data_IF_451688453686
#
_entry.id   IF_451688453686
#
_cell.length_a   1.000
_cell.length_b   1.000
_cell.length_c   1.000
_cell.angle_alpha   90.00
_cell.angle_beta   90.00
_cell.angle_gamma   90.00
#
_symmetry.space_group_name_H-M   'P 1'
#
loop_
_entity.id
_entity.type
_entity.pdbx_description
1 polymer ?
#
# COMPACT_ATOMS: atom_id res chain seq x y z
N UNK A 1 -0.59 -1.08 -3.61
CA UNK A 1 -1.21 0.14 -2.71
C UNK A 1 0.19 0.33 -2.31
N UNK A 2 0.69 2.04 -2.32
CA UNK A 2 2.03 1.91 -1.77
C UNK A 2 1.44 3.12 -0.68
N UNK A 3 2.84 3.81 0.26
CA UNK A 3 2.91 4.93 0.77
C UNK A 3 3.09 6.29 0.36
N UNK A 4 2.00 7.21 0.56
CA UNK A 4 2.21 8.26 -0.56
C UNK A 4 3.28 9.23 -0.27
N UNK A 5 4.36 9.26 -0.84
CA UNK A 5 5.61 10.09 -0.79
C UNK A 5 6.58 9.66 0.25
N UNK A 6 6.66 8.54 0.93
CA UNK A 6 7.51 7.37 1.24
C UNK A 6 8.19 6.83 1.43
N UNK A 7 9.23 6.40 1.24
CA UNK A 7 9.71 4.50 0.88
C UNK A 7 8.98 3.78 1.74
N UNK A 8 8.25 3.00 1.08
CA UNK A 8 7.30 1.37 1.77
C UNK A 8 7.25 0.15 0.78
N UNK A 9 7.28 -0.59 1.18
CA UNK A 9 6.49 -2.18 0.22
C UNK A 9 5.44 -1.84 -0.81
N UNK A 10 5.55 -2.64 -2.13
CA UNK A 10 3.94 -2.63 -2.85
C UNK A 10 3.38 -3.77 -2.25
N UNK A 11 1.71 -3.35 -1.93
CA UNK A 11 1.51 -4.42 -1.66
C UNK A 11 0.00 -4.33 -3.09
N UNK A 12 -0.22 -5.97 -3.26
CA UNK A 12 -1.38 -6.54 -4.08
C UNK A 12 -2.47 -6.78 -3.06
N UNK A 13 -3.57 -6.51 -4.05
CA UNK A 13 -4.82 -7.55 -3.41
C UNK A 13 -4.91 -8.23 -4.61
N UNK A 14 -5.38 -9.20 -4.84
CA UNK A 14 -5.59 -10.16 -5.66
C UNK A 14 -6.98 -10.56 -5.72
N UNK A 15 -7.41 -9.69 -6.21
CA UNK A 15 -9.19 -9.42 -6.36
C UNK A 15 -9.62 -8.70 -7.09
N UNK A 16 -10.79 -9.01 -7.49
CA UNK A 16 -11.36 -7.89 -9.15
C UNK A 16 -12.22 -7.10 -8.24
N UNK A 17 -13.28 -7.58 -7.18
CA UNK A 17 -13.35 -6.45 -6.30
C UNK A 17 -13.57 -6.19 -4.62
N UNK A 18 -12.52 -6.07 -4.45
CA UNK A 18 -11.94 -5.92 -2.99
C UNK A 18 -12.54 -5.20 -2.29
N UNK A 19 -13.32 -5.70 -0.90
CA UNK A 19 -13.96 -5.38 0.08
C UNK A 19 -13.52 -3.94 0.67
N UNK A 20 -14.32 -2.56 1.64
CA UNK A 20 -13.24 -2.27 1.93
C UNK A 20 -12.52 -2.21 3.26
N UNK A 21 -12.65 -3.92 3.71
CA UNK A 21 -12.61 -3.94 4.73
C UNK A 21 -10.97 -4.69 3.76
N UNK A 22 -10.84 -5.46 3.03
CA UNK A 22 -9.65 -5.78 2.66
C UNK A 22 -8.59 -4.64 1.88
N UNK A 23 -9.09 -3.65 1.84
CA UNK A 23 -8.25 -1.96 1.00
C UNK A 23 -7.74 -2.05 2.48
N UNK A 24 -8.38 -1.77 3.78
CA UNK A 24 -7.96 -1.17 4.93
C UNK A 24 -7.13 -2.17 5.35
N UNK A 25 -7.11 -3.63 5.22
CA UNK A 25 -6.18 -4.29 5.43
C UNK A 25 -4.85 -4.00 4.92
N UNK A 26 -5.10 -4.26 3.91
CA UNK A 26 -3.81 -4.23 2.63
C UNK A 26 -2.85 -2.86 3.12
N UNK A 27 -3.61 -1.42 3.35
CA UNK A 27 -3.03 -0.16 3.13
C UNK A 27 -2.50 -0.03 4.84
N UNK A 28 -2.69 -0.90 6.02
CA UNK A 28 -1.93 -1.38 7.23
C UNK A 28 -1.00 -1.76 6.49
N UNK A 29 -1.10 -3.34 6.07
CA UNK A 29 0.24 -3.99 5.64
C UNK A 29 1.04 -2.81 4.91
N UNK A 30 0.93 -2.34 3.92
CA UNK A 30 1.63 -1.01 3.44
C UNK A 30 1.99 -0.04 3.62
N UNK A 31 1.61 0.56 4.95
CA UNK A 31 2.17 1.15 6.36
C UNK A 31 2.81 0.79 7.01
N UNK A 32 2.73 -0.40 7.61
CA UNK A 32 3.39 -0.75 8.45
C UNK A 32 4.95 -1.70 7.83
N UNK A 33 4.82 -1.95 6.44
CA UNK A 33 6.42 -1.99 5.82
C UNK A 33 6.53 -0.91 5.34
N UNK A 34 6.60 0.15 5.54
CA UNK A 34 7.48 1.51 5.18
C UNK A 34 7.98 2.68 6.50
N UNK A 35 8.86 3.54 5.74
CA UNK A 35 8.96 4.49 6.94
C UNK A 35 8.41 4.99 7.51
N UNK A 36 7.15 4.72 7.39
CA UNK A 36 5.87 5.77 8.09
C UNK A 36 5.39 4.41 9.29
N UNK A 37 5.75 3.58 9.75
CA UNK A 37 5.36 2.42 10.21
C UNK A 37 5.07 2.66 11.83
N UNK A 38 5.69 4.00 12.34
CA UNK A 38 5.26 4.25 13.76
C UNK A 38 4.63 5.47 13.68
N UNK A 39 4.21 6.21 12.57
CA UNK A 39 3.41 7.57 12.82
C UNK A 39 1.55 6.61 12.53
N UNK A 40 0.80 7.78 13.01
CA UNK A 40 -0.64 7.52 13.07
C UNK A 40 -1.21 8.59 11.75
N UNK A 41 -2.22 7.89 11.14
CA UNK A 41 -2.78 8.41 10.02
C UNK A 41 -2.16 8.65 9.01
N UNK A 42 -0.95 7.53 8.15
CA UNK A 42 -0.09 7.29 7.12
C UNK A 42 -1.15 7.45 6.21
N UNK A 43 -0.57 8.14 5.16
CA UNK A 43 -1.46 8.08 3.80
C UNK A 43 -0.88 6.78 2.94
N UNK A 44 -1.71 6.11 2.58
CA UNK A 44 -1.41 4.91 1.44
C UNK A 44 -2.52 5.35 0.12
N UNK A 45 -1.89 5.43 -0.84
CA UNK A 45 -2.39 5.63 -2.13
C UNK A 45 -3.05 3.76 -2.85
N UNK A 46 -3.32 3.55 -3.26
CA UNK A 46 -4.38 2.29 -3.95
C UNK A 46 -4.43 3.10 -5.02
N UNK A 47 -4.56 1.95 -6.50
CA UNK A 47 -4.85 2.36 -7.84
C UNK A 47 -5.10 0.97 -8.38
N UNK A 48 -5.60 0.97 -9.88
CA UNK A 48 -5.49 -0.48 -10.22
C UNK A 48 -3.97 -0.71 -10.90
N UNK A 49 -3.58 -2.04 -10.90
CA UNK A 49 -2.34 -2.58 -11.30
C UNK A 49 -2.25 -1.48 -13.04
N UNK A 50 -3.34 -1.61 -13.57
CA UNK A 50 -3.19 -1.39 -15.34
C UNK A 50 -2.88 0.65 -15.00
N UNK A 51 -2.95 0.95 -14.14
CA UNK A 51 -2.54 2.39 -14.15
C UNK A 51 -0.48 2.38 -13.65
N UNK A 52 -0.61 1.35 -13.35
CA UNK A 52 0.75 1.61 -12.31
C UNK A 52 2.19 1.35 -13.83
N UNK A 53 2.69 2.34 -14.07
CA UNK A 53 3.94 2.38 -14.88
C UNK A 53 5.13 2.20 -14.72
N UNK A 54 6.43 1.64 -15.01
CA UNK A 54 7.72 1.63 -15.18
C UNK A 54 8.16 2.62 -16.13
N UNK A 55 8.70 3.81 -16.07
CA UNK A 55 9.35 4.46 -16.88
C UNK A 55 10.63 3.83 -17.42
N UNK A 56 10.76 4.35 -18.72
CA UNK A 56 11.76 3.55 -19.12
C UNK A 56 13.31 3.75 -18.40
N UNK A 57 14.29 2.65 -18.51
CA UNK A 57 15.30 2.91 -17.57
C UNK A 57 15.54 3.48 -16.34
N UNK A 58 14.58 3.21 -15.49
CA UNK A 58 14.27 3.36 -14.54
C UNK A 58 14.34 2.27 -13.81
N UNK A 59 15.49 2.51 -12.32
CA UNK A 59 15.77 1.65 -10.97
C UNK A 59 14.59 0.73 -10.83
N UNK A 60 14.77 -0.86 -10.39
CA UNK A 60 13.79 -1.60 -10.08
C UNK A 60 13.23 -0.81 -8.69
N UNK A 61 12.27 -1.15 -8.14
CA UNK A 61 11.20 -0.78 -7.76
C UNK A 61 10.47 0.91 -8.06
N UNK A 62 11.17 1.45 -8.91
CA UNK A 62 10.89 2.96 -9.30
C UNK A 62 9.05 2.78 -10.11
N UNK A 63 8.44 3.06 -9.91
CA UNK A 63 7.20 3.61 -10.02
C UNK A 63 6.42 4.86 -10.29
N UNK A 64 5.84 5.02 -11.21
CA UNK A 64 4.77 5.79 -11.36
C UNK A 64 3.35 5.10 -11.56
N UNK A 65 2.06 6.07 -10.76
CA UNK A 65 0.58 6.17 -11.13
C UNK A 65 0.20 6.86 -11.58
N UNK A 66 -1.63 7.03 -11.94
CA UNK A 66 -2.15 7.86 -11.59
C UNK A 66 -3.90 7.02 -11.36
N UNK A 67 -4.66 8.13 -11.19
CA UNK A 67 -6.15 7.68 -10.88
C UNK A 67 -5.82 7.35 -9.43
N UNK A 68 -5.30 7.33 -8.22
CA UNK A 68 -4.89 6.82 -6.92
C UNK A 68 -5.99 7.36 -5.88
N UNK A 69 -6.67 6.72 -5.20
CA UNK A 69 -7.10 6.78 -3.71
C UNK A 69 -6.60 7.01 -2.83
N UNK A 70 -6.32 8.09 -1.78
CA UNK A 70 -5.28 8.23 -0.37
C UNK A 70 -6.14 7.43 0.59
N UNK A 71 -5.64 6.58 1.31
CA UNK A 71 -6.74 5.90 2.42
C UNK A 71 -5.54 6.37 3.18
N UNK A 72 -6.66 6.91 4.95
CA UNK A 72 -5.74 7.42 5.94
C UNK A 72 -5.49 6.02 6.85
N UNK A 73 -4.34 5.01 7.48
CA UNK A 73 -4.69 4.33 8.44
C UNK A 73 -3.43 4.25 9.07
N UNK A 74 -3.98 4.12 10.82
CA UNK A 74 -2.85 3.50 11.41
C UNK A 74 -2.32 2.36 11.73
N UNK A 75 -1.12 2.19 11.81
CA UNK A 75 -0.46 0.80 11.27
C UNK A 75 -0.06 -0.02 12.95
N UNK A 76 -0.80 -0.71 13.32
CA UNK A 76 -1.20 -1.69 14.38
C UNK A 76 -0.54 -2.77 14.16
N UNK A 77 0.39 -3.05 14.90
CA UNK A 77 1.70 -4.50 14.58
C UNK A 77 0.63 -5.80 15.12
N UNK A 78 0.16 -5.42 16.07
CA UNK A 78 -1.12 -6.69 15.89
C UNK A 78 -1.99 -6.91 15.47
N UNK A 79 -2.63 -6.06 14.40
CA UNK A 79 -3.77 -6.60 13.38
C UNK A 79 -2.92 -6.80 12.30
N UNK A 80 -1.77 -6.64 11.90
CA UNK A 80 -0.43 -6.63 10.61
C UNK A 80 -0.51 -8.29 11.44
N UNK A 81 -0.39 -8.68 12.25
CA UNK A 81 0.59 -10.02 12.99
C UNK A 81 -0.69 -10.88 12.66
N UNK A 82 -1.87 -10.66 12.67
CA UNK A 82 -3.03 -11.57 12.90
C UNK A 82 -3.29 -11.92 10.99
N UNK A 83 -2.54 -11.13 10.29
CA UNK A 83 -3.10 -11.54 9.26
C UNK A 83 -2.03 -12.01 8.45
N UNK A 84 -0.71 -12.57 9.30
CA UNK A 84 -0.32 -13.08 8.50
C UNK A 84 -0.44 -15.27 8.09
N UNK A 85 -0.05 -15.73 6.75
CA UNK A 85 -0.24 -16.75 7.06
C UNK A 85 0.70 -17.46 7.34
N UNK A 86 0.55 -18.50 8.24
CA UNK A 86 1.39 -19.33 8.71
C UNK A 86 1.77 -20.68 7.79
#
# INVERSE_FOLDING_TARGET
MHVKDLPGSHVIVKSLEPTDATLMEAAMIAAHFSKASLSAQVPVDYTLIKHVHKPSGAKPGYVIYDHQTTLFVTPEKAAVEALEVK
#
